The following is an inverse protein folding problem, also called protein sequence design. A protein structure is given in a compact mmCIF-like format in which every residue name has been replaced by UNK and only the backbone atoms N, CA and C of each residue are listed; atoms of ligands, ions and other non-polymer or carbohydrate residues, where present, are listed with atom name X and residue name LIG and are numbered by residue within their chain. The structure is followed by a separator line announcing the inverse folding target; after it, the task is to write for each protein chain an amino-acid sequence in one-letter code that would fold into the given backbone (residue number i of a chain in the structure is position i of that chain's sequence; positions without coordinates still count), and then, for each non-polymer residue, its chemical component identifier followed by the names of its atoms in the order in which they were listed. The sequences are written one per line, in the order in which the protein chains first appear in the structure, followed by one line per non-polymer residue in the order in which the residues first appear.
data_IF_674042591252
#
_entry.id   IF_674042591252
#
_cell.length_a   1.000
_cell.length_b   1.000
_cell.length_c   1.000
_cell.angle_alpha   90.00
_cell.angle_beta   90.00
_cell.angle_gamma   90.00
#
_symmetry.space_group_name_H-M   'P 1'
#
loop_
_entity.id
_entity.type
_entity.pdbx_description
1 polymer ?
#
# COMPACT_ATOMS: atom_id res chain seq x y z
N UNK A 1 -28.52 -61.84 9.58
CA UNK A 1 -29.45 -61.63 8.93
C UNK A 1 -30.98 -61.82 9.15
N UNK A 2 -31.93 -61.68 8.80
CA UNK A 2 -32.30 -60.68 8.16
C UNK A 2 -33.79 -60.14 8.49
N UNK A 3 -34.38 -59.06 8.44
CA UNK A 3 -35.75 -58.70 8.22
C UNK A 3 -37.24 -59.19 8.63
N UNK A 4 -37.88 -58.89 9.86
CA UNK A 4 -39.08 -58.45 9.83
C UNK A 4 -39.69 -58.16 10.84
N UNK A 5 -40.91 -57.58 10.84
CA UNK A 5 -41.73 -57.15 12.19
C UNK A 5 -40.80 -55.56 13.02
N UNK A 6 -41.79 -54.57 13.19
CA UNK A 6 -42.65 -54.46 14.08
C UNK A 6 -43.71 -53.33 13.07
N UNK A 7 -44.29 -53.38 12.64
CA UNK A 7 -45.32 -52.13 11.83
C UNK A 7 -46.63 -51.75 13.31
N UNK A 8 -46.53 -51.52 14.11
CA UNK A 8 -47.92 -50.79 14.72
C UNK A 8 -47.95 -49.79 15.86
N UNK A 9 -48.90 -48.93 16.07
CA UNK A 9 -48.94 -47.77 17.05
C UNK A 9 -48.15 -46.61 17.25
N UNK A 10 -48.81 -45.49 17.16
CA UNK A 10 -49.92 -44.61 17.74
C UNK A 10 -50.59 -43.64 16.68
N UNK A 11 -51.76 -43.38 15.91
CA UNK A 11 -52.07 -42.30 15.76
C UNK A 11 -52.25 -41.48 17.05
N UNK A 12 -52.42 -40.28 16.81
CA UNK A 12 -52.78 -38.97 17.68
C UNK A 12 -52.75 -37.69 17.28
N UNK A 13 -54.13 -37.23 16.07
CA UNK A 13 -54.08 -36.43 15.74
C UNK A 13 -55.23 -35.41 16.41
N UNK A 14 -55.04 -34.16 16.48
CA UNK A 14 -56.03 -32.91 16.70
C UNK A 14 -55.60 -31.89 17.58
N UNK A 15 -55.38 -30.65 17.10
CA UNK A 15 -56.18 -29.86 15.98
C UNK A 15 -55.56 -28.27 15.72
N UNK A 16 -55.10 -27.90 14.79
CA UNK A 16 -55.67 -26.55 14.27
C UNK A 16 -55.88 -25.68 14.68
N UNK A 17 -55.19 -24.20 13.97
CA UNK A 17 -55.26 -22.63 13.99
C UNK A 17 -53.73 -22.41 14.43
N UNK A 18 -53.26 -21.33 13.69
CA UNK A 18 -53.82 -20.75 12.10
C UNK A 18 -52.61 -19.99 11.56
N UNK A 19 -53.33 -19.77 10.37
CA UNK A 19 -53.03 -19.65 8.80
C UNK A 19 -52.60 -17.83 9.59
N UNK A 20 -51.32 -17.06 9.05
CA UNK A 20 -51.22 -15.81 9.23
C UNK A 20 -50.19 -15.45 9.99
N UNK A 21 -49.08 -15.08 9.56
CA UNK A 21 -48.68 -13.84 8.97
C UNK A 21 -47.62 -14.14 8.49
N UNK A 22 -47.36 -14.13 7.02
CA UNK A 22 -46.02 -13.54 5.92
C UNK A 22 -45.53 -12.51 6.06
N UNK A 23 -44.74 -11.40 7.16
CA UNK A 23 -44.03 -10.55 6.54
C UNK A 23 -42.63 -10.78 7.20
N UNK A 24 -41.99 -11.50 5.96
CA UNK A 24 -40.56 -10.90 6.12
C UNK A 24 -40.06 -9.50 5.22
N UNK A 25 -40.18 -8.70 6.13
CA UNK A 25 -39.03 -7.61 5.60
C UNK A 25 -38.29 -6.86 6.24
N UNK A 26 -36.79 -7.08 5.92
CA UNK A 26 -35.97 -6.33 5.60
C UNK A 26 -35.41 -5.56 6.68
N UNK A 27 -33.90 -6.49 7.19
CA UNK A 27 -32.76 -6.04 7.52
C UNK A 27 -31.96 -5.71 6.62
N UNK A 28 -31.86 -3.95 6.25
CA UNK A 28 -30.39 -3.56 5.36
C UNK A 28 -29.61 -4.14 5.88
N UNK A 29 -28.27 -4.52 5.37
CA UNK A 29 -26.98 -3.99 5.66
C UNK A 29 -26.26 -3.08 6.09
N UNK A 30 -27.11 -1.80 5.75
CA UNK A 30 -26.60 -0.61 6.45
C UNK A 30 -26.52 -0.72 7.62
N UNK A 31 -27.20 -1.15 8.85
CA UNK A 31 -27.49 -1.70 10.30
C UNK A 31 -26.26 -1.60 11.15
N UNK A 32 -25.12 -2.62 10.34
CA UNK A 32 -23.76 -3.16 10.79
C UNK A 32 -23.23 -2.14 11.06
N UNK A 33 -22.60 -1.15 10.01
CA UNK A 33 -21.71 0.25 10.31
C UNK A 33 -22.10 1.55 11.07
N UNK A 34 -22.76 1.71 11.90
CA UNK A 34 -23.29 2.31 12.62
C UNK A 34 -21.97 2.33 14.12
N UNK A 35 -21.14 3.92 13.93
CA UNK A 35 -20.15 3.55 15.18
C UNK A 35 -21.21 3.94 16.78
N UNK A 36 -20.49 2.88 17.43
CA UNK A 36 -21.49 3.21 19.12
C UNK A 36 -20.79 4.37 19.90
N UNK A 37 -21.59 5.02 19.78
CA UNK A 37 -21.24 6.53 20.21
C UNK A 37 -21.33 6.18 21.87
N UNK A 38 -19.97 6.14 22.63
CA UNK A 38 -20.42 6.58 24.01
C UNK A 38 -18.62 7.96 24.21
N UNK A 39 -19.27 8.94 25.07
CA UNK A 39 -18.56 10.51 24.90
C UNK A 39 -16.68 10.18 25.93
N UNK A 40 -16.14 10.66 25.45
CA UNK A 40 -14.89 11.55 26.18
C UNK A 40 -14.69 12.85 25.61
N UNK A 41 -14.53 13.50 27.19
CA UNK A 41 -14.71 14.73 27.12
C UNK A 41 -13.24 15.87 26.36
N UNK A 42 -13.63 17.10 25.49
CA UNK A 42 -13.04 18.15 25.35
C UNK A 42 -12.09 18.14 26.09
N UNK A 43 -11.34 18.59 26.17
CA UNK A 43 -10.22 20.16 25.97
C UNK A 43 -9.77 20.64 24.88
N UNK A 44 -9.89 21.96 24.48
CA UNK A 44 -9.29 23.06 23.45
C UNK A 44 -8.80 23.04 22.06
N UNK A 45 -9.59 23.45 21.27
CA UNK A 45 -9.28 24.10 20.17
C UNK A 45 -8.58 25.58 20.13
N UNK A 46 -8.12 25.52 18.77
CA UNK A 46 -7.82 27.44 18.45
C UNK A 46 -6.19 26.84 17.90
N UNK A 47 -6.09 27.02 16.80
CA UNK A 47 -6.59 28.20 15.82
C UNK A 47 -6.16 28.34 14.52
N UNK A 48 -7.37 28.35 13.89
CA UNK A 48 -7.53 27.99 11.99
C UNK A 48 -7.53 29.74 11.48
N UNK A 49 -7.07 29.81 10.25
CA UNK A 49 -6.74 30.90 9.11
C UNK A 49 -5.53 31.60 8.88
N UNK A 50 -5.15 31.90 7.62
CA UNK A 50 -5.34 31.76 6.26
C UNK A 50 -4.16 31.84 5.41
N UNK A 51 -4.27 31.78 4.18
CA UNK A 51 -4.93 32.59 3.18
C UNK A 51 -4.42 32.01 1.67
N UNK A 52 -5.24 31.90 0.60
CA UNK A 52 -4.98 31.48 -0.61
C UNK A 52 -4.78 32.76 -1.46
N UNK A 53 -4.04 32.83 -2.51
CA UNK A 53 -4.11 33.11 -3.67
C UNK A 53 -3.12 34.37 -3.98
N UNK A 54 -2.70 34.02 -5.58
CA UNK A 54 -2.80 34.47 -6.75
C UNK A 54 -0.96 35.92 -6.70
N UNK A 55 -0.28 35.26 -7.53
CA UNK A 55 -0.55 36.24 -9.02
C UNK A 55 0.92 37.14 -9.25
N UNK A 56 2.29 37.07 -10.15
CA UNK A 56 2.80 37.78 -11.21
C UNK A 56 3.84 37.69 -10.97
N UNK A 57 5.20 37.86 -11.28
CA UNK A 57 6.12 38.21 -12.12
C UNK A 57 6.19 39.56 -12.30
N UNK A 58 7.09 40.32 -12.12
CA UNK A 58 8.46 40.69 -13.19
C UNK A 58 9.77 41.16 -13.08
N UNK A 59 10.54 40.66 -14.32
CA UNK A 59 11.71 41.47 -14.68
C UNK A 59 12.21 42.59 -13.74
N UNK A 60 13.94 42.22 -14.10
CA UNK A 60 14.93 43.10 -13.96
C UNK A 60 15.17 44.42 -13.02
N UNK A 61 16.21 44.40 -12.72
CA UNK A 61 17.61 44.85 -12.84
C UNK A 61 18.42 45.42 -11.77
N UNK A 62 19.39 45.47 -12.19
CA UNK A 62 21.31 45.65 -11.46
C UNK A 62 20.75 46.74 -9.68
N UNK A 63 22.14 46.67 -9.20
CA UNK A 63 22.87 47.39 -8.42
C UNK A 63 23.63 46.91 -7.19
N UNK A 64 24.89 47.21 -7.30
CA UNK A 64 26.37 46.79 -6.82
C UNK A 64 26.14 47.29 -5.35
N UNK A 65 26.86 46.28 -4.39
CA UNK A 65 27.82 46.45 -3.23
C UNK A 65 27.96 47.80 -2.97
N UNK A 66 28.05 48.18 -1.18
CA UNK A 66 28.69 48.63 -0.19
C UNK A 66 27.88 48.57 0.85
N UNK A 67 27.97 48.25 2.18
CA UNK A 67 28.10 48.69 3.66
C UNK A 67 28.20 47.54 5.18
N UNK A 68 29.35 48.49 5.46
CA UNK A 68 29.84 48.35 6.67
C UNK A 68 28.79 47.84 7.75
N UNK A 69 29.39 46.41 8.77
CA UNK A 69 28.66 46.70 9.71
C UNK A 69 29.34 47.32 10.67
N UNK A 70 28.26 48.18 12.00
CA UNK A 70 28.91 47.12 13.45
C UNK A 70 27.29 47.24 14.33
N UNK A 71 27.87 46.54 15.50
CA UNK A 71 26.88 46.78 16.40
C UNK A 71 25.86 46.12 17.11
N UNK A 72 25.62 44.89 17.79
CA UNK A 72 25.57 44.29 18.91
C UNK A 72 24.09 44.54 19.48
N UNK A 73 23.36 43.07 19.21
CA UNK A 73 22.56 43.29 20.78
C UNK A 73 22.69 41.34 21.15
N UNK A 74 23.66 41.12 22.62
CA UNK A 74 23.45 39.80 23.64
C UNK A 74 21.68 39.35 23.69
N UNK A 75 21.01 37.80 23.63
CA UNK A 75 20.18 37.76 23.98
C UNK A 75 19.75 36.75 23.55
N UNK A 76 20.07 35.18 24.37
CA UNK A 76 18.93 34.26 23.66
C UNK A 76 18.76 33.39 22.59
N UNK A 77 19.77 32.87 22.30
CA UNK A 77 19.44 31.63 21.38
C UNK A 77 21.04 30.46 21.52
N UNK A 78 21.71 30.04 22.04
CA UNK A 78 22.52 29.15 22.00
C UNK A 78 21.81 27.68 21.13
N UNK A 79 20.91 27.51 21.04
CA UNK A 79 20.27 26.18 20.74
C UNK A 79 20.03 26.49 19.24
N UNK A 80 19.57 27.41 18.88
CA UNK A 80 19.32 28.12 17.38
C UNK A 80 20.56 28.39 16.60
N UNK A 81 21.44 28.82 17.54
CA UNK A 81 22.69 29.69 16.54
C UNK A 81 23.49 28.55 16.41
N UNK A 82 23.14 26.96 17.12
CA UNK A 82 24.17 26.07 17.30
C UNK A 82 23.78 25.04 15.79
N UNK A 83 22.63 25.22 15.50
CA UNK A 83 22.12 24.77 14.36
C UNK A 83 21.99 25.21 13.04
N UNK A 84 21.82 26.55 12.98
CA UNK A 84 21.93 27.42 11.88
C UNK A 84 23.75 26.97 11.61
N UNK A 85 24.54 27.41 12.42
CA UNK A 85 25.99 26.90 12.01
C UNK A 85 26.19 25.93 11.74
N UNK A 86 25.77 24.98 12.25
CA UNK A 86 26.01 23.64 12.19
C UNK A 86 25.12 23.04 10.54
N UNK A 87 24.19 23.72 10.04
CA UNK A 87 23.42 23.86 8.78
C UNK A 87 24.08 24.14 7.60
N UNK A 88 25.04 25.49 7.96
CA UNK A 88 26.29 26.03 7.22
C UNK A 88 27.14 25.68 6.83
N UNK A 89 27.82 24.65 8.09
CA UNK A 89 29.26 24.23 7.54
C UNK A 89 28.79 22.58 6.92
N UNK A 90 27.41 21.89 7.32
CA UNK A 90 27.26 21.15 6.57
C UNK A 90 27.22 21.31 4.98
N UNK A 91 26.67 22.51 4.64
CA UNK A 91 26.57 23.06 3.67
C UNK A 91 27.43 23.40 2.21
N UNK A 92 28.57 23.96 3.05
CA UNK A 92 29.72 24.15 2.95
C UNK A 92 30.31 23.24 2.21
N UNK A 93 30.57 21.71 3.34
CA UNK A 93 31.43 20.44 3.11
C UNK A 93 30.27 20.01 1.53
N UNK A 94 29.33 19.94 1.68
CA UNK A 94 28.69 19.54 0.84
C UNK A 94 28.71 19.76 -0.60
N UNK A 95 28.82 21.29 -0.81
CA UNK A 95 29.99 21.95 -2.22
C UNK A 95 30.86 21.81 -2.48
N UNK A 96 32.04 21.16 -1.43
CA UNK A 96 33.22 20.44 -1.41
C UNK A 96 33.25 19.84 -2.81
N UNK A 97 32.18 18.42 -2.30
CA UNK A 97 31.94 16.81 -2.85
C UNK A 97 31.59 17.08 -4.07
N UNK A 98 32.76 16.58 -4.94
CA UNK A 98 32.10 17.10 -6.62
C UNK A 98 31.19 15.79 -6.72
N UNK A 99 30.71 15.06 -6.06
CA UNK A 99 29.66 13.85 -6.08
C UNK A 99 28.47 14.73 -5.71
N UNK A 100 28.72 15.55 -4.83
CA UNK A 100 27.15 15.80 -4.63
C UNK A 100 25.62 15.72 -5.35
N UNK A 101 25.79 16.48 -6.44
CA UNK A 101 25.25 16.37 -7.58
C UNK A 101 24.45 14.74 -7.67
N UNK A 102 25.68 13.82 -8.12
CA UNK A 102 25.13 12.41 -8.48
C UNK A 102 24.39 12.10 -6.79
N UNK A 103 24.94 12.34 -5.73
CA UNK A 103 24.18 11.84 -4.44
C UNK A 103 22.91 11.89 -4.70
N UNK A 104 22.61 13.61 -4.92
CA UNK A 104 21.36 14.20 -4.94
C UNK A 104 20.32 13.79 -5.99
N UNK A 105 21.05 13.34 -7.12
CA UNK A 105 20.08 12.72 -8.39
C UNK A 105 20.15 11.16 -7.83
N UNK A 106 20.74 10.39 -6.64
CA UNK A 106 20.56 8.82 -6.67
C UNK A 106 19.46 9.09 -5.41
N UNK A 107 19.32 10.00 -4.84
CA UNK A 107 18.47 10.07 -3.67
C UNK A 107 17.28 10.80 -4.43
N UNK A 108 17.13 11.26 -5.37
CA UNK A 108 15.54 11.67 -6.38
C UNK A 108 15.16 10.48 -6.41
N UNK A 109 16.10 9.36 -7.67
CA UNK A 109 15.71 8.25 -8.19
C UNK A 109 15.04 7.35 -7.13
N UNK A 110 15.30 6.99 -6.03
CA UNK A 110 15.27 6.57 -4.99
C UNK A 110 13.46 7.03 -4.60
N UNK A 111 13.32 8.60 -4.24
CA UNK A 111 12.34 8.38 -4.09
C UNK A 111 11.14 8.43 -4.75
N UNK A 112 11.35 8.80 -6.50
CA UNK A 112 10.55 8.76 -7.43
C UNK A 112 10.10 7.12 -7.33
N UNK A 113 10.82 6.08 -7.15
CA UNK A 113 10.72 4.77 -6.67
C UNK A 113 9.69 4.54 -6.02
N UNK A 114 9.85 5.41 -4.71
CA UNK A 114 8.54 4.90 -3.28
C UNK A 114 7.70 5.97 -3.74
N UNK A 115 7.60 6.99 -4.77
CA UNK A 115 6.52 8.09 -4.05
C UNK A 115 4.84 7.56 -4.84
N UNK A 116 5.03 7.07 -6.10
CA UNK A 116 3.34 6.08 -6.01
C UNK A 116 2.91 5.74 -5.35
N UNK A 117 3.75 4.52 -4.41
CA UNK A 117 3.33 3.65 -3.46
C UNK A 117 3.01 4.70 -2.31
N UNK A 118 3.68 5.58 -1.89
CA UNK A 118 3.25 6.47 -0.79
C UNK A 118 2.29 7.20 -0.66
N UNK A 119 1.76 7.73 -2.11
CA UNK A 119 0.77 8.81 -2.11
C UNK A 119 -0.30 7.48 -2.39
N UNK A 120 -0.51 6.59 -2.50
CA UNK A 120 -1.62 6.02 -2.73
C UNK A 120 -2.45 4.96 -2.07
N UNK A 121 -1.44 5.20 -0.68
CA UNK A 121 -1.66 4.93 0.77
C UNK A 121 -2.00 5.88 1.60
N UNK A 122 -1.90 7.05 1.29
CA UNK A 122 -2.33 7.66 1.90
C UNK A 122 -4.07 8.72 1.47
N UNK A 123 -4.72 7.98 2.22
CA UNK A 123 -6.24 7.91 1.69
C UNK A 123 -7.01 7.35 2.43
N UNK A 124 -7.94 7.42 3.17
CA UNK A 124 -9.17 6.97 3.74
C UNK A 124 -9.65 5.69 3.23
N UNK A 125 -9.69 5.83 2.04
CA UNK A 125 -10.05 5.08 0.80
C UNK A 125 -10.16 3.47 0.91
N UNK A 126 -10.45 2.46 1.20
CA UNK A 126 -10.65 0.55 1.28
C UNK A 126 -9.40 0.31 0.07
N UNK A 127 -8.37 0.96 0.32
CA UNK A 127 -7.10 0.08 -0.77
C UNK A 127 -6.28 -1.11 -0.50
N UNK A 128 -6.69 -1.52 0.59
CA UNK A 128 -5.85 -2.43 1.18
C UNK A 128 -5.75 -3.78 0.80
N UNK A 129 -6.74 -4.08 -0.65
CA UNK A 129 -6.52 -5.38 -1.92
C UNK A 129 -5.71 -5.08 -2.40
N UNK A 130 -4.58 -3.99 -2.77
CA UNK A 130 -3.83 -3.35 -3.43
C UNK A 130 -2.70 -3.72 -3.05
N UNK A 131 -2.67 -3.90 -1.79
CA UNK A 131 -1.44 -3.37 -1.18
C UNK A 131 -0.35 -4.98 -1.11
N UNK A 132 -0.80 -5.69 -1.19
CA UNK A 132 0.11 -6.64 -1.35
C UNK A 132 0.55 -6.75 -2.95
N UNK A 133 0.94 -6.51 -3.56
CA UNK A 133 0.40 -5.99 -4.93
C UNK A 133 1.65 -4.94 -5.39
N UNK A 134 1.34 -3.89 -4.81
CA UNK A 134 1.84 -2.68 -5.28
C UNK A 134 3.25 -2.85 -4.18
N UNK A 135 3.61 -3.44 -2.99
CA UNK A 135 4.62 -3.33 -2.34
C UNK A 135 5.37 -4.31 -2.83
N UNK A 136 4.44 -5.70 -3.68
CA UNK A 136 5.53 -6.67 -4.19
C UNK A 136 6.34 -5.76 -5.73
N UNK A 137 5.93 -5.09 -6.40
CA UNK A 137 5.87 -4.47 -7.23
C UNK A 137 7.72 -2.96 -6.82
N UNK A 138 7.03 -2.71 -6.11
CA UNK A 138 7.89 -1.60 -4.87
C UNK A 138 9.12 -2.01 -4.74
N UNK A 139 8.68 -3.35 -3.91
CA UNK A 139 10.26 -4.14 -3.87
C UNK A 139 11.02 -4.94 -4.60
N UNK A 140 10.07 -5.55 -5.66
CA UNK A 140 10.92 -6.00 -6.63
C UNK A 140 11.67 -4.97 -7.85
N UNK A 141 11.27 -3.66 -7.69
CA UNK A 141 11.45 -2.11 -8.53
C UNK A 141 13.30 -2.08 -7.53
N UNK A 142 13.58 -1.83 -6.18
CA UNK A 142 14.63 -1.73 -5.76
C UNK A 142 15.55 -2.76 -5.90
N UNK A 143 14.78 -3.93 -5.55
CA UNK A 143 16.06 -5.28 -5.93
C UNK A 143 16.37 -5.49 -6.76
N UNK A 144 15.44 -4.87 -8.25
CA UNK A 144 16.69 -5.49 -9.72
C UNK A 144 17.48 -4.37 -9.84
N UNK A 145 17.78 -3.15 -9.08
CA UNK A 145 18.57 -2.13 -8.92
C UNK A 145 20.27 -2.99 -8.62
N UNK A 146 20.14 -3.82 -7.61
CA UNK A 146 21.46 -4.26 -7.19
C UNK A 146 21.40 -6.04 -7.21
N UNK A 147 20.53 -6.64 -7.72
CA UNK A 147 20.49 -8.31 -7.76
C UNK A 147 20.16 -8.61 -9.35
N UNK A 148 20.82 -9.99 -9.54
CA UNK A 148 20.15 -10.46 -11.11
C UNK A 148 18.85 -10.94 -10.71
N UNK A 149 18.47 -10.43 -11.99
CA UNK A 149 17.17 -10.68 -12.46
C UNK A 149 16.32 -11.81 -12.39
N UNK A 150 17.12 -12.50 -12.76
CA UNK A 150 16.52 -14.46 -12.99
C UNK A 150 15.95 -15.04 -11.09
N UNK A 151 16.63 -14.03 -10.26
CA UNK A 151 16.67 -14.43 -8.80
C UNK A 151 15.13 -14.02 -8.16
N UNK A 152 14.47 -12.89 -9.49
CA UNK A 152 13.16 -11.85 -8.55
C UNK A 152 12.49 -12.87 -9.26
N UNK A 153 12.24 -14.08 -10.36
CA UNK A 153 11.27 -14.08 -11.43
C UNK A 153 10.61 -15.26 -10.33
N UNK A 154 8.67 -15.08 -10.47
CA UNK A 154 7.83 -15.62 -10.04
C UNK A 154 7.82 -16.07 -8.69
N UNK A 155 8.83 -14.80 -7.95
CA UNK A 155 9.13 -14.71 -6.59
C UNK A 155 7.01 -14.23 -6.01
N UNK A 156 6.69 -14.94 -5.22
CA UNK A 156 5.45 -14.76 -4.40
C UNK A 156 5.50 -13.13 -3.39
N UNK A 157 4.55 -13.04 -2.97
CA UNK A 157 4.73 -11.39 -1.93
C UNK A 157 5.62 -12.21 -0.49
N UNK A 158 5.08 -13.55 0.09
CA UNK A 158 5.61 -14.11 1.13
C UNK A 158 7.30 -14.06 1.02
N UNK A 159 7.65 -14.70 -0.41
CA UNK A 159 9.10 -15.20 -0.56
C UNK A 159 10.11 -13.83 -0.55
N UNK A 160 9.39 -12.75 -1.79
CA UNK A 160 10.12 -10.82 -1.67
C UNK A 160 10.64 -11.22 -0.19
N UNK A 161 9.88 -10.95 0.62
CA UNK A 161 10.13 -10.86 2.36
C UNK A 161 11.27 -11.48 2.58
N UNK A 162 12.22 -12.47 1.79
CA UNK A 162 12.91 -13.08 2.34
C UNK A 162 14.31 -13.28 1.45
N UNK A 163 13.70 -12.56 0.65
CA UNK A 163 15.51 -12.54 -0.13
C UNK A 163 16.40 -12.11 0.38
N UNK A 164 17.74 -12.87 0.25
CA UNK A 164 19.04 -12.65 0.69
C UNK A 164 19.27 -11.50 0.15
N UNK A 165 19.65 -10.26 0.03
CA UNK A 165 19.88 -8.91 0.11
C UNK A 165 21.85 -8.90 -0.02
N UNK A 166 22.14 -9.71 1.33
CA UNK A 166 23.50 -9.82 1.61
C UNK A 166 24.05 -10.40 1.02
N UNK A 167 23.94 -11.31 0.46
CA UNK A 167 24.76 -11.97 -0.79
C UNK A 167 25.49 -11.66 -1.65
N UNK A 168 26.30 -11.34 -1.75
CA UNK A 168 26.98 -10.57 -2.85
C UNK A 168 27.16 -11.21 -4.06
N UNK A 169 27.51 -12.62 -4.00
CA UNK A 169 27.25 -13.45 -5.56
C UNK A 169 25.98 -13.79 -6.41
N UNK A 170 24.75 -12.99 -5.52
CA UNK A 170 23.87 -12.42 -6.56
C UNK A 170 24.03 -11.25 -6.69
N UNK A 171 24.34 -10.06 -6.49
CA UNK A 171 24.75 -9.12 -6.89
C UNK A 171 24.81 -9.02 -8.48
N UNK A 172 24.27 -7.40 -8.88
CA UNK A 172 25.49 -7.43 -10.44
C UNK A 172 26.67 -6.77 -9.87
N UNK A 173 27.19 -6.59 -11.09
CA UNK A 173 28.55 -5.99 -10.89
C UNK A 173 28.03 -4.38 -10.40
N UNK A 174 29.44 -3.83 -9.74
CA UNK A 174 29.05 -2.09 -9.31
C UNK A 174 28.50 -1.39 -10.61
N UNK A 175 29.15 -1.30 -11.63
CA UNK A 175 29.03 -0.68 -12.59
C UNK A 175 27.85 -1.20 -13.49
N UNK A 176 27.22 -2.16 -12.74
CA UNK A 176 25.64 -2.41 -13.57
C UNK A 176 24.63 -1.95 -13.05
N UNK A 177 24.68 -1.59 -11.65
CA UNK A 177 24.03 -1.42 -10.65
C UNK A 177 22.89 -0.36 -10.91
N UNK A 178 22.19 0.02 -11.05
CA UNK A 178 21.28 1.10 -11.40
C UNK A 178 20.92 2.13 -10.12
N UNK A 179 21.62 3.38 -10.34
CA UNK A 179 21.51 4.70 -9.58
C UNK A 179 20.77 5.36 -10.17
N UNK A 180 20.07 5.49 -11.14
CA UNK A 180 18.94 6.30 -11.77
C UNK A 180 20.04 7.42 -12.95
N UNK A 181 19.25 7.61 -14.19
CA UNK A 181 19.77 8.48 -15.36
C UNK A 181 20.30 9.55 -14.37
N UNK A 182 19.90 10.23 -13.84
CA UNK A 182 20.74 11.56 -12.90
C UNK A 182 21.90 11.25 -12.63
N UNK A 183 21.67 10.42 -11.85
CA UNK A 183 22.97 10.10 -10.67
C UNK A 183 24.45 9.76 -12.39
N UNK A 184 23.66 9.12 -12.99
CA UNK A 184 24.63 8.36 -14.19
C UNK A 184 25.31 9.72 -15.10
N UNK A 185 24.27 10.32 -15.55
CA UNK A 185 24.35 12.32 -15.99
C UNK A 185 25.65 12.88 -15.43
N UNK A 186 25.36 13.18 -13.94
CA UNK A 186 26.10 13.83 -13.28
C UNK A 186 27.90 13.32 -13.19
N UNK A 187 27.66 11.67 -12.62
CA UNK A 187 29.09 11.24 -12.82
C UNK A 187 29.67 11.07 -13.73
N UNK A 188 28.99 11.43 -15.59
CA UNK A 188 29.74 11.86 -16.94
C UNK A 188 30.16 13.14 -17.01
N UNK A 189 29.56 13.64 -16.65
CA UNK A 189 29.62 15.55 -16.80
C UNK A 189 31.11 15.84 -15.66
N UNK A 190 31.07 14.95 -14.28
CA UNK A 190 31.99 15.20 -13.50
C UNK A 190 33.43 14.58 -14.06
N UNK A 191 33.46 13.97 -14.62
CA UNK A 191 34.56 12.71 -15.59
C UNK A 191 35.49 13.61 -16.42
N UNK A 192 34.47 14.26 -17.28
CA UNK A 192 35.01 14.59 -18.45
C UNK A 192 35.39 16.16 -17.84
N UNK A 193 35.41 16.75 -16.44
CA UNK A 193 35.76 17.62 -16.59
C UNK A 193 37.08 17.44 -15.69
N UNK A 194 38.20 16.24 -16.37
CA UNK A 194 39.23 15.65 -15.91
C UNK A 194 40.08 15.62 -14.93
N UNK A 195 39.58 16.95 -14.01
CA UNK A 195 40.40 16.93 -12.71
C UNK A 195 39.68 16.80 -11.36
N UNK A 196 38.85 16.61 -11.48
CA UNK A 196 37.42 16.63 -10.11
C UNK A 196 37.36 15.62 -9.20
N UNK A 197 37.01 14.09 -10.50
CA UNK A 197 36.54 12.90 -9.51
C UNK A 197 37.68 11.95 -10.42
N UNK A 198 38.22 10.38 -9.81
CA UNK A 198 38.53 10.37 -9.85
C UNK A 198 37.91 8.72 -10.35
N UNK A 199 38.27 7.55 -11.21
CA UNK A 199 37.53 6.51 -11.18
C UNK A 199 37.46 5.69 -9.87
N UNK A 200 38.36 5.90 -8.66
CA UNK A 200 38.18 5.05 -7.13
C UNK A 200 36.96 5.70 -6.74
N UNK A 201 36.89 7.13 -6.71
CA UNK A 201 35.64 7.93 -5.90
C UNK A 201 34.70 7.52 -6.55
N UNK A 202 34.13 7.41 -7.77
CA UNK A 202 32.91 6.85 -8.44
C UNK A 202 32.70 5.42 -7.95
N UNK A 203 33.89 4.38 -8.03
CA UNK A 203 33.55 3.01 -7.57
C UNK A 203 33.16 2.97 -6.25
N UNK A 204 33.66 4.09 -5.18
CA UNK A 204 33.45 4.26 -3.89
C UNK A 204 31.75 4.51 -3.67
N UNK A 205 32.26 5.53 -4.63
CA UNK A 205 30.05 6.20 -4.45
C UNK A 205 29.29 5.13 -4.86
N UNK A 206 29.47 4.55 -5.84
CA UNK A 206 28.53 2.94 -6.42
C UNK A 206 28.71 1.70 -5.56
N UNK A 207 29.39 2.12 -4.48
CA UNK A 207 29.49 1.09 -4.03
C UNK A 207 28.54 0.98 -2.75
N UNK A 208 28.80 2.53 -2.45
CA UNK A 208 27.86 3.40 -1.43
C UNK A 208 26.37 3.55 -1.57
N UNK A 209 26.22 3.71 -2.97
CA UNK A 209 24.74 3.42 -3.21
C UNK A 209 23.58 1.94 -3.58
N UNK A 210 25.15 0.91 -3.61
CA UNK A 210 24.32 -0.02 -3.35
C UNK A 210 23.86 -0.65 -1.97
N UNK A 211 24.99 -0.47 -1.17
CA UNK A 211 24.84 -0.62 -0.26
C UNK A 211 23.73 0.19 0.86
N UNK A 212 23.05 1.69 0.46
CA UNK A 212 22.29 2.22 0.45
C UNK A 212 20.73 1.75 0.41
N UNK A 213 20.93 0.61 -0.97
CA UNK A 213 19.28 0.16 -1.36
C UNK A 213 19.37 -0.96 -0.88
N UNK A 214 21.02 -1.67 -0.49
CA UNK A 214 20.52 -3.48 0.00
C UNK A 214 19.73 -2.94 1.63
N UNK A 215 20.64 -1.71 2.21
CA UNK A 215 19.78 -1.38 3.34
C UNK A 215 18.36 -0.82 3.73
N UNK A 216 17.79 -0.01 2.59
CA UNK A 216 16.46 0.11 2.20
C UNK A 216 15.58 -0.97 2.00
N UNK A 217 16.07 -2.12 1.50
CA UNK A 217 15.44 -3.50 1.32
C UNK A 217 15.83 -3.84 2.24
N UNK A 218 16.24 -4.11 3.34
CA UNK A 218 16.28 -4.75 4.50
C UNK A 218 15.24 -4.55 5.70
N UNK A 219 15.14 -3.06 5.29
CA UNK A 219 14.02 -2.44 6.29
C UNK A 219 13.20 -2.60 5.59
N UNK A 220 12.73 -2.84 4.60
CA UNK A 220 11.13 -2.83 4.02
C UNK A 220 11.04 -4.52 4.27
N UNK A 221 11.89 -5.35 4.55
CA UNK A 221 11.77 -6.62 4.16
C UNK A 221 11.36 -6.89 5.73
N UNK A 222 11.92 -6.27 6.53
CA UNK A 222 11.89 -6.37 8.30
C UNK A 222 10.53 -5.65 8.58
N UNK A 223 10.00 -4.87 8.03
CA UNK A 223 8.60 -4.28 8.45
C UNK A 223 7.85 -4.21 7.20
N UNK A 224 7.84 -5.63 6.74
CA UNK A 224 6.99 -5.76 5.17
C UNK A 224 5.51 -6.15 6.23
N UNK A 225 4.03 -5.76 5.80
CA UNK A 225 3.21 -6.37 6.11
C UNK A 225 2.99 -7.90 5.31
N UNK A 226 3.31 -7.82 4.04
CA UNK A 226 3.27 -8.92 3.09
C UNK A 226 4.03 -10.11 3.93
N UNK A 227 4.59 -9.79 4.93
CA UNK A 227 4.51 -11.10 6.16
C UNK A 227 3.25 -11.89 6.23
N UNK A 228 2.43 -10.66 6.66
CA UNK A 228 0.94 -11.64 7.41
C UNK A 228 0.07 -12.13 6.18
N UNK A 229 -0.70 -13.33 6.38
CA UNK A 229 -1.27 -13.90 5.67
C UNK A 229 -2.31 -13.06 5.14
N UNK A 230 -3.16 -12.37 6.34
CA UNK A 230 -4.44 -11.53 5.93
C UNK A 230 -4.18 -10.44 5.15
N UNK A 231 -2.93 -9.82 4.97
CA UNK A 231 -2.45 -8.72 3.30
C UNK A 231 -2.42 -9.61 2.54
N UNK A 232 -1.88 -10.43 2.48
CA UNK A 232 -1.48 -11.34 0.94
C UNK A 232 -3.28 -11.61 0.66
N UNK A 233 -4.03 -12.22 1.18
CA UNK A 233 -5.39 -12.96 1.08
C UNK A 233 -6.40 -12.26 1.17
N UNK A 234 -6.16 -10.40 1.47
CA UNK A 234 -7.44 -9.87 0.86
C UNK A 234 -7.10 -9.20 -0.78
N UNK A 235 -6.23 -9.61 -1.06
CA UNK A 235 -6.24 -9.34 -2.43
C UNK A 235 -7.07 -9.89 -3.61
N UNK A 236 -7.62 -10.86 -2.76
CA UNK A 236 -8.82 -11.76 -3.70
C UNK A 236 -10.18 -10.56 -3.54
N UNK A 237 -9.72 -9.28 -2.89
CA UNK A 237 -11.11 -8.57 -3.15
C UNK A 237 -10.66 -7.28 -4.49
N UNK A 238 -9.52 -7.49 -5.11
CA UNK A 238 -9.31 -6.69 -6.33
C UNK A 238 -10.38 -7.76 -7.26
N UNK A 239 -10.96 -6.28 -8.20
CA UNK A 239 -11.90 -6.61 -9.33
C UNK A 239 -11.33 -7.33 -10.56
N UNK A 240 -10.02 -7.26 -10.54
CA UNK A 240 -9.39 -7.53 -11.51
C UNK A 240 -8.81 -9.19 -11.68
N UNK A 241 -8.42 -9.85 -10.50
CA UNK A 241 -8.72 -11.23 -9.84
C UNK A 241 -9.31 -11.76 -9.77
N UNK A 242 -10.71 -10.99 -9.23
CA UNK A 242 -11.85 -12.04 -9.06
C UNK A 242 -12.67 -12.75 -10.53
N UNK A 243 -11.82 -11.74 -11.33
CA UNK A 243 -12.79 -11.57 -12.87
C UNK A 243 -11.69 -13.02 -13.45
N UNK A 244 -10.43 -12.68 -13.28
CA UNK A 244 -9.08 -13.78 -13.97
C UNK A 244 -9.25 -14.96 -13.22
N UNK A 245 -9.16 -15.11 -12.05
CA UNK A 245 -8.79 -16.26 -11.64
C UNK A 245 -10.14 -16.33 -10.03
N UNK A 246 -11.25 -16.58 -9.98
CA UNK A 246 -12.66 -16.73 -8.96
C UNK A 246 -12.05 -17.91 -8.17
N UNK A 247 -11.70 -18.89 -8.46
CA UNK A 247 -11.10 -20.17 -7.41
C UNK A 247 -9.91 -19.74 -6.34
N UNK A 248 -9.21 -19.00 -7.32
CA UNK A 248 -7.98 -18.80 -6.45
C UNK A 248 -8.16 -17.33 -5.34
N UNK A 249 -9.37 -17.19 -5.78
CA UNK A 249 -9.68 -15.51 -4.49
C UNK A 249 -10.90 -16.10 -3.92
N UNK A 250 -11.58 -17.29 -4.06
CA UNK A 250 -11.83 -17.86 -3.28
C UNK A 250 -11.70 -18.89 -2.18
N UNK A 251 -10.46 -19.40 -2.49
CA UNK A 251 -9.46 -19.82 -1.67
C UNK A 251 -8.73 -18.76 -0.92
N UNK A 252 -8.38 -17.60 -1.34
CA UNK A 252 -8.02 -16.37 0.12
C UNK A 252 -9.17 -15.53 0.77
N UNK A 253 -10.41 -15.88 0.22
CA UNK A 253 -11.41 -15.48 1.64
C UNK A 253 -11.39 -16.42 2.40
N UNK A 254 -11.93 -17.73 1.54
CA UNK A 254 -11.80 -18.86 3.24
C UNK A 254 -10.63 -17.99 4.08
N UNK A 255 -9.17 -18.40 3.18
CA UNK A 255 -8.14 -18.22 4.26
C UNK A 255 -8.47 -16.78 5.32
N UNK A 256 -9.18 -15.76 4.70
CA UNK A 256 -9.23 -14.24 5.24
C UNK A 256 -10.41 -14.85 6.27
N UNK A 257 -11.39 -15.30 5.97
CA UNK A 257 -12.53 -15.70 6.99
C UNK A 257 -11.79 -16.04 8.10
N UNK A 258 -11.02 -17.91 7.92
CA UNK A 258 -10.35 -18.15 9.38
C UNK A 258 -9.96 -17.56 9.75
N UNK A 259 -9.02 -17.07 9.00
CA UNK A 259 -8.11 -16.00 10.34
C UNK A 259 -9.24 -15.20 11.55
N UNK A 260 -9.91 -14.40 10.70
CA UNK A 260 -11.05 -13.97 11.48
C UNK A 260 -11.36 -14.40 12.40
N UNK A 261 -11.80 -15.97 11.95
CA UNK A 261 -12.95 -16.67 13.33
C UNK A 261 -11.63 -16.80 14.47
N UNK A 262 -10.52 -16.93 14.43
CA UNK A 262 -9.36 -17.10 14.96
C UNK A 262 -9.42 -16.31 15.48
N UNK A 263 -9.15 -15.80 15.56
CA UNK A 263 -8.93 -14.00 15.98
C UNK A 263 -9.93 -13.30 16.91
N UNK A 264 -11.60 -14.01 16.48
CA UNK A 264 -12.68 -13.48 17.42
C UNK A 264 -13.05 -12.00 16.75
N UNK A 265 -12.91 -12.00 15.67
CA UNK A 265 -13.04 -11.00 14.88
C UNK A 265 -14.45 -10.80 13.84
N UNK A 266 -15.15 -11.87 14.26
CA UNK A 266 -16.28 -12.07 13.52
C UNK A 266 -17.54 -12.77 14.08
N UNK A 267 -17.96 -11.41 14.40
CA UNK A 267 -19.83 -11.65 14.94
C UNK A 267 -20.45 -12.72 14.47
N UNK A 268 -20.96 -13.74 15.40
CA UNK A 268 -21.49 -14.80 14.64
C UNK A 268 -20.82 -16.13 14.54
N UNK A 269 -19.49 -16.08 14.38
CA UNK A 269 -18.61 -17.15 14.72
C UNK A 269 -18.53 -17.67 13.37
N UNK A 270 -18.63 -18.97 13.44
CA UNK A 270 -18.41 -20.13 11.94
C UNK A 270 -19.41 -20.08 11.00
N UNK A 271 -20.38 -20.00 11.40
CA UNK A 271 -21.96 -20.03 10.59
C UNK A 271 -21.74 -18.04 9.69
N UNK A 272 -21.24 -17.14 10.86
CA UNK A 272 -21.36 -16.02 9.69
C UNK A 272 -19.89 -16.29 8.96
N UNK A 273 -19.02 -17.17 8.93
CA UNK A 273 -18.08 -17.38 7.99
C UNK A 273 -18.43 -18.30 6.87
N UNK A 274 -19.10 -19.00 7.31
CA UNK A 274 -20.10 -19.50 5.87
C UNK A 274 -20.78 -18.80 5.00
N UNK A 275 -21.38 -18.42 5.80
CA UNK A 275 -22.65 -17.37 4.78
C UNK A 275 -21.49 -15.99 3.92
N UNK A 276 -20.35 -15.85 4.89
CA UNK A 276 -19.74 -15.07 3.94
C UNK A 276 -18.95 -15.55 2.65
N UNK A 277 -18.13 -17.10 2.83
CA UNK A 277 -17.62 -17.62 2.05
C UNK A 277 -18.80 -18.46 0.87
N UNK A 278 -19.81 -18.46 1.38
CA UNK A 278 -20.59 -18.72 0.14
C UNK A 278 -21.52 -17.60 -0.51
N UNK A 279 -21.65 -16.79 -0.38
CA UNK A 279 -21.90 -15.14 -0.63
C UNK A 279 -21.11 -14.89 -1.74
N UNK A 280 -19.46 -14.71 -0.98
CA UNK A 280 -18.81 -14.24 -1.61
C UNK A 280 -18.49 -15.57 -3.27
N UNK A 281 -18.92 -16.65 -3.23
CA UNK A 281 -18.66 -17.91 -4.39
C UNK A 281 -19.90 -18.22 -5.20
N UNK A 282 -20.96 -17.52 -4.79
CA UNK A 282 -22.28 -16.79 -5.63
C UNK A 282 -21.85 -16.20 -6.64
N UNK A 283 -21.23 -14.60 -5.43
CA UNK A 283 -21.06 -13.13 -5.99
C UNK A 283 -20.30 -13.21 -7.46
N UNK A 284 -18.83 -14.51 -7.35
CA UNK A 284 -17.32 -14.84 -8.20
C UNK A 284 -17.91 -15.25 -9.58
N UNK A 285 -19.33 -16.46 -9.05
CA UNK A 285 -19.69 -16.74 -10.27
C UNK A 285 -20.48 -16.15 -10.94
N UNK A 286 -21.50 -15.14 -10.55
CA UNK A 286 -22.30 -14.25 -11.55
C UNK A 286 -22.36 -13.35 -11.88
N UNK A 287 -21.62 -12.23 -10.73
CA UNK A 287 -21.01 -10.67 -11.03
C UNK A 287 -19.78 -10.31 -11.61
N UNK A 288 -19.26 -11.06 -10.90
CA UNK A 288 -17.41 -10.39 -11.16
C UNK A 288 -16.65 -11.08 -12.28
N UNK A 289 -17.77 -11.72 -13.34
CA UNK A 289 -17.48 -12.46 -14.72
C UNK A 289 -17.31 -11.16 -15.95
N UNK A 290 -18.37 -10.03 -15.41
CA UNK A 290 -18.91 -8.68 -16.30
C UNK A 290 -17.52 -8.30 -16.25
N UNK A 291 -16.63 -7.70 -17.65
CA UNK A 291 -16.17 -7.05 -18.01
C UNK A 291 -15.47 -5.78 -17.17
N UNK A 292 -16.84 -5.02 -16.63
CA UNK A 292 -16.12 -3.74 -15.86
C UNK A 292 -15.28 -4.38 -14.77
N UNK A 293 -15.23 -5.70 -14.03
CA UNK A 293 -14.46 -5.95 -13.15
C UNK A 293 -12.51 -6.16 -13.87
N UNK A 294 -12.40 -6.14 -15.21
CA UNK A 294 -11.42 -6.07 -16.04
C UNK A 294 -10.97 -4.84 -16.20
N UNK A 295 -11.87 -3.99 -16.85
CA UNK A 295 -11.80 -2.85 -16.80
C UNK A 295 -11.39 -1.75 -15.28
N UNK A 296 -11.76 -2.20 -14.33
CA UNK A 296 -11.99 -0.96 -13.23
C UNK A 296 -10.34 -0.78 -12.48
N UNK A 297 -10.32 0.99 -12.40
CA UNK A 297 -8.97 0.98 -12.47
C UNK A 297 -9.40 1.89 -10.63
N UNK A 298 -8.33 1.21 -9.97
CA UNK A 298 -8.35 2.01 -9.00
C UNK A 298 -7.70 3.48 -8.73
N UNK A 299 -7.93 4.27 -7.41
CA UNK A 299 -8.08 5.83 -7.65
C UNK A 299 -8.70 6.24 -8.63
N UNK A 300 -9.70 5.96 -9.23
CA UNK A 300 -10.70 6.26 -10.04
C UNK A 300 -11.97 6.09 -9.21
N UNK A 301 -12.01 5.32 -9.18
CA UNK A 301 -13.37 4.14 -8.81
C UNK A 301 -13.03 3.69 -7.17
N UNK A 302 -13.91 3.58 -6.11
CA UNK A 302 -13.64 3.52 -4.74
C UNK A 302 -14.39 2.15 -4.87
N UNK A 303 -13.46 1.24 -4.13
CA UNK A 303 -13.67 -0.60 -4.49
C UNK A 303 -14.70 -0.78 -4.00
N UNK A 304 -15.23 -0.58 -2.53
CA UNK A 304 -16.66 -1.00 -1.95
C UNK A 304 -17.88 -0.39 -2.28
N UNK A 305 -17.41 0.89 -2.99
CA UNK A 305 -18.43 1.33 -3.84
C UNK A 305 -19.30 0.49 -5.38
N UNK A 306 -18.13 0.26 -5.79
CA UNK A 306 -17.77 -0.51 -6.65
C UNK A 306 -18.45 -2.06 -6.70
N UNK A 307 -18.26 -2.64 -5.70
CA UNK A 307 -18.62 -4.42 -5.50
C UNK A 307 -19.86 -4.08 -4.82
N UNK A 308 -20.20 -3.66 -3.99
CA UNK A 308 -21.34 -2.99 -3.32
C UNK A 308 -22.63 -2.63 -4.43
N UNK A 309 -22.43 -1.97 -5.26
CA UNK A 309 -23.20 -1.92 -6.53
C UNK A 309 -23.06 -3.20 -7.36
N UNK A 310 -22.46 -3.80 -7.74
CA UNK A 310 -22.24 -5.26 -8.86
C UNK A 310 -22.94 -6.00 -7.39
N UNK A 311 -23.10 -6.13 -6.26
CA UNK A 311 -23.93 -6.91 -5.27
C UNK A 311 -25.37 -6.86 -5.36
N UNK A 312 -25.33 -5.12 -5.53
CA UNK A 312 -27.07 -5.07 -5.62
C UNK A 312 -27.83 -5.53 -6.65
N UNK A 313 -27.09 -5.87 -7.98
CA UNK A 313 -27.37 -6.21 -9.40
C UNK A 313 -28.31 -7.65 -8.67
N UNK A 314 -26.82 -8.53 -8.23
CA UNK A 314 -27.44 -10.10 -7.81
C UNK A 314 -28.37 -9.89 -7.24
N UNK A 315 -28.77 -9.26 -5.92
CA UNK A 315 -30.29 -8.83 -5.61
C UNK A 315 -31.13 -9.10 -5.73
N UNK A 316 -31.17 -7.96 -6.89
CA UNK A 316 -32.63 -7.79 -7.81
C UNK A 316 -32.96 -8.53 -8.85
N UNK A 317 -32.00 -9.55 -9.39
CA UNK A 317 -32.00 -10.60 -10.10
C UNK A 317 -32.56 -12.07 -10.01
N UNK A 318 -32.15 -12.34 -8.31
CA UNK A 318 -32.33 -13.16 -7.54
C UNK A 318 -33.73 -13.11 -7.35
N UNK A 319 -34.39 -11.63 -7.18
CA UNK A 319 -35.68 -11.51 -6.50
C UNK A 319 -36.48 -11.69 -8.04
N UNK A 320 -36.19 -11.58 -9.13
CA UNK A 320 -36.80 -11.65 -10.51
C UNK A 320 -37.09 -12.80 -11.34
N UNK A 321 -35.95 -13.41 -10.34
CA UNK A 321 -36.06 -15.66 -10.79
C UNK A 321 -36.49 -16.36 -10.02
N UNK A 322 -37.30 -15.42 -9.09
CA UNK A 322 -38.31 -15.85 -8.02
C UNK A 322 -39.46 -16.04 -8.11
N UNK A 323 -39.86 -15.10 -9.22
CA UNK A 323 -41.51 -15.43 -9.77
C UNK A 323 -41.66 -15.84 -11.32
#
# INVERSE_FOLDING_TARGET
MGINAVKSHMHGASHKAAVGRREQSQLSIASFCAPTATPLPNTTAELVKTATTATSAPSSADIRMGGKSPCSREGSSSLASDYEVRGCSQANEAQADPLIIAKLQFFLAISRTFNPFLTKYQTDEPVLPFLAKDLSELLKSLLRCFLKRELLHDLTPLQLTKVNVADEANWVPVMNADIGLGAESAIRASTSDRARVGELSVLIFRRACRQGLVTMVKKLQEKSPLKFPVVRAIACLDPTSMHRDPEWCLTKMKTTVQKFLQDSQLAGGISAGDVIVQQFESFLTVEARDECFLSFQPLQQQIDVFLHSASLTLSCQSSVRAF
#
